data_IF_753403870742
#
_entry.id   IF_753403870742
#
_cell.length_a   1.000
_cell.length_b   1.000
_cell.length_c   1.000
_cell.angle_alpha   90.00
_cell.angle_beta   90.00
_cell.angle_gamma   90.00
#
_symmetry.space_group_name_H-M   'P 1'
#
loop_
_entity.id
_entity.type
_entity.pdbx_description
1 polymer ?
#
# COMPACT_ATOMS: atom_id res chain seq x y z
N UNK A 1 15.32 5.45 6.19
CA UNK A 1 15.64 6.70 6.32
C UNK A 1 14.66 7.33 7.29
N UNK A 2 14.81 7.57 8.67
CA UNK A 2 14.16 8.26 9.72
C UNK A 2 13.39 9.66 9.10
N UNK A 3 11.90 9.71 8.82
CA UNK A 3 11.64 10.59 8.31
C UNK A 3 12.12 11.73 9.77
N UNK A 4 12.41 13.17 9.44
CA UNK A 4 12.46 13.88 10.47
C UNK A 4 11.24 14.63 11.01
N UNK A 5 10.12 14.09 11.45
CA UNK A 5 9.20 14.51 11.87
C UNK A 5 9.72 14.54 13.35
N UNK A 6 9.14 16.39 13.61
CA UNK A 6 9.55 16.55 15.40
C UNK A 6 8.83 15.70 16.59
N UNK A 7 10.02 14.89 17.50
CA UNK A 7 9.13 13.64 18.07
C UNK A 7 8.09 14.27 18.34
N UNK A 8 7.11 13.45 19.21
CA UNK A 8 5.71 13.36 19.97
C UNK A 8 6.42 14.15 21.08
N UNK A 9 7.46 13.32 21.62
CA UNK A 9 8.22 13.91 22.73
C UNK A 9 8.54 15.52 23.00
N UNK A 10 9.15 15.75 21.73
CA UNK A 10 9.97 17.07 21.62
C UNK A 10 8.67 17.76 22.44
N UNK A 11 7.58 17.36 21.34
CA UNK A 11 6.44 18.54 20.98
C UNK A 11 5.63 18.55 22.94
N UNK A 12 5.72 17.47 23.54
CA UNK A 12 5.38 17.34 24.68
C UNK A 12 6.03 18.32 25.83
N UNK A 13 7.35 17.89 26.07
CA UNK A 13 8.20 18.62 26.37
C UNK A 13 8.47 20.25 26.22
N UNK A 14 8.47 20.65 25.27
CA UNK A 14 7.97 22.17 24.44
C UNK A 14 6.89 22.87 24.99
N UNK A 15 5.80 21.82 25.01
CA UNK A 15 4.36 22.73 25.85
C UNK A 15 4.64 22.84 26.99
N UNK A 16 4.85 21.65 27.69
CA UNK A 16 5.46 21.33 29.42
C UNK A 16 5.96 22.85 29.91
N UNK A 17 7.40 23.15 28.95
CA UNK A 17 7.94 24.00 29.47
C UNK A 17 7.34 25.13 29.27
N UNK A 18 6.40 25.74 28.34
CA UNK A 18 5.72 26.79 27.67
C UNK A 18 4.38 27.05 29.08
N UNK A 19 4.10 25.98 29.27
CA UNK A 19 3.12 26.27 30.67
C UNK A 19 3.41 26.39 31.39
N UNK A 20 4.51 25.66 32.02
CA UNK A 20 5.56 25.69 33.60
C UNK A 20 6.04 27.24 33.48
N UNK A 21 6.76 27.78 32.68
CA UNK A 21 7.29 29.28 32.63
C UNK A 21 5.95 29.96 33.05
N UNK A 22 4.86 30.38 32.75
CA UNK A 22 3.39 31.41 32.26
C UNK A 22 3.22 30.82 34.08
N UNK A 23 3.50 29.36 34.51
CA UNK A 23 2.51 28.97 35.82
C UNK A 23 3.46 29.61 36.53
N UNK A 24 4.58 29.34 36.76
CA UNK A 24 5.93 30.13 37.62
C UNK A 24 5.85 31.36 37.84
N UNK A 25 5.77 32.30 36.44
CA UNK A 25 5.50 33.75 36.85
C UNK A 25 4.03 34.23 37.49
N UNK A 26 2.78 32.81 37.27
CA UNK A 26 1.21 33.54 37.68
C UNK A 26 1.77 33.50 39.55
N UNK A 27 2.39 32.19 39.82
CA UNK A 27 2.63 32.02 41.13
C UNK A 27 3.35 33.09 42.11
N UNK A 28 4.26 33.63 41.58
CA UNK A 28 4.97 35.06 42.01
C UNK A 28 4.64 36.24 42.02
N UNK A 29 3.00 36.25 41.46
CA UNK A 29 2.33 37.32 41.38
C UNK A 29 1.24 37.00 42.44
N UNK A 30 1.29 36.31 43.17
CA UNK A 30 -0.08 35.72 44.08
C UNK A 30 0.04 36.92 45.16
N UNK A 31 1.01 37.02 45.74
CA UNK A 31 1.07 38.07 46.65
C UNK A 31 0.54 39.67 46.56
N UNK A 32 1.25 39.90 45.15
CA UNK A 32 1.14 41.52 44.47
C UNK A 32 -0.31 41.53 43.74
N UNK A 33 -1.33 40.17 44.53
CA UNK A 33 -2.79 39.95 43.35
C UNK A 33 -3.56 41.21 44.25
N UNK A 34 -4.54 41.95 42.67
CA UNK A 34 -5.70 42.68 43.55
C UNK A 34 -6.86 41.60 44.50
N UNK A 35 -6.97 40.22 44.33
CA UNK A 35 -7.67 39.06 44.77
C UNK A 35 -6.89 38.06 44.46
N UNK A 36 -6.12 37.37 45.61
CA UNK A 36 -5.70 36.76 46.03
C UNK A 36 -6.18 35.18 45.75
N UNK A 37 -7.69 35.32 46.09
CA UNK A 37 -8.49 34.36 45.44
C UNK A 37 -8.83 33.47 44.34
N UNK A 38 -8.79 35.00 43.55
CA UNK A 38 -9.35 34.74 41.70
C UNK A 38 -7.81 34.12 41.57
N UNK A 39 -6.53 34.59 41.81
CA UNK A 39 -5.19 34.26 41.10
C UNK A 39 -5.18 32.93 41.70
N UNK A 40 -5.59 32.41 42.73
CA UNK A 40 -5.18 30.81 43.35
C UNK A 40 -6.34 29.97 41.97
N UNK A 41 -7.27 30.13 42.43
CA UNK A 41 -8.48 29.80 41.34
C UNK A 41 -8.25 29.53 39.80
N UNK A 42 -7.40 30.45 39.32
CA UNK A 42 -6.97 30.88 38.15
C UNK A 42 -5.76 30.00 37.63
N UNK A 43 -4.85 29.95 38.55
CA UNK A 43 -4.04 28.65 39.04
C UNK A 43 -4.15 27.48 38.45
N UNK A 44 -5.25 27.26 39.16
CA UNK A 44 -5.69 25.90 39.22
C UNK A 44 -6.15 26.01 37.61
N UNK A 45 -7.12 26.00 36.93
CA UNK A 45 -7.45 26.07 35.85
C UNK A 45 -6.79 26.22 34.91
N UNK A 46 -5.79 26.74 35.00
CA UNK A 46 -4.92 26.65 34.27
C UNK A 46 -3.93 25.63 34.02
N UNK A 47 -3.65 25.14 35.05
CA UNK A 47 -3.13 23.80 35.53
C UNK A 47 -3.94 22.87 34.99
N UNK A 48 -5.07 22.57 35.19
CA UNK A 48 -6.25 21.88 34.28
C UNK A 48 -5.55 21.35 33.16
N UNK A 49 -5.99 22.77 32.25
CA UNK A 49 -6.05 22.94 30.53
C UNK A 49 -4.70 22.48 30.40
N UNK A 50 -3.72 22.81 31.13
CA UNK A 50 -2.43 22.49 30.88
C UNK A 50 -1.87 20.91 30.61
N UNK A 51 -2.60 20.32 31.67
CA UNK A 51 -2.51 18.64 31.99
C UNK A 51 -3.06 18.20 30.68
N UNK A 52 -4.20 18.95 30.82
CA UNK A 52 -5.34 18.16 29.90
C UNK A 52 -4.57 18.00 27.91
N UNK A 53 -3.58 18.80 27.75
CA UNK A 53 -3.14 19.72 26.87
C UNK A 53 -1.75 18.70 26.39
N UNK A 54 -1.11 18.84 27.86
CA UNK A 54 0.27 18.54 27.12
C UNK A 54 0.68 16.82 27.85
N UNK A 55 -0.42 16.38 28.84
CA UNK A 55 -0.45 14.99 29.32
C UNK A 55 -0.61 13.95 28.31
N UNK A 56 -1.83 13.72 27.44
CA UNK A 56 -2.27 12.88 26.68
C UNK A 56 -0.50 12.66 25.73
N UNK A 57 -0.38 11.21 25.27
CA UNK A 57 0.60 11.01 24.51
C UNK A 57 0.02 12.10 22.49
N UNK A 58 1.00 12.65 22.35
CA UNK A 58 1.01 12.87 21.00
C UNK A 58 1.52 11.69 19.85
N UNK A 59 0.74 10.59 20.70
CA UNK A 59 0.99 9.16 19.71
C UNK A 59 -0.58 9.76 18.68
N UNK A 60 -1.52 10.32 18.99
CA UNK A 60 -3.02 10.32 18.30
C UNK A 60 -3.11 11.51 17.67
N UNK A 61 -2.99 11.99 16.23
CA UNK A 61 -3.24 12.96 15.69
C UNK A 61 -4.14 13.70 15.78
N UNK A 62 -4.94 13.58 16.80
CA UNK A 62 -6.50 13.92 16.95
C UNK A 62 -6.97 14.10 18.67
N UNK A 63 -6.77 15.39 19.19
CA UNK A 63 -7.22 15.43 20.68
C UNK A 63 -9.15 15.26 20.55
N UNK A 64 -9.51 14.27 21.78
CA UNK A 64 -11.06 13.67 21.85
C UNK A 64 -11.60 15.02 22.05
N UNK A 65 -12.83 15.41 21.59
CA UNK A 65 -13.38 16.48 21.75
C UNK A 65 -13.76 17.17 23.37
N UNK A 66 -14.20 16.19 23.80
CA UNK A 66 -14.45 16.60 25.37
C UNK A 66 -12.99 16.83 26.08
N UNK A 67 -11.78 16.45 25.83
CA UNK A 67 -10.88 16.69 26.23
C UNK A 67 -10.36 18.09 25.60
N UNK A 68 -10.85 18.48 24.53
CA UNK A 68 -10.67 19.93 23.63
C UNK A 68 -11.34 20.96 24.22
N UNK A 69 -13.03 20.80 24.15
CA UNK A 69 -13.47 21.72 25.29
C UNK A 69 -13.50 21.67 26.57
N UNK A 70 -13.08 20.55 27.55
CA UNK A 70 -12.67 20.81 28.57
C UNK A 70 -11.39 21.97 28.92
N UNK A 71 -10.33 21.22 28.15
CA UNK A 71 -9.47 22.58 28.04
C UNK A 71 -9.17 23.79 27.80
N UNK A 72 -10.21 23.82 26.71
CA UNK A 72 -10.63 25.72 26.36
C UNK A 72 -11.39 25.99 27.49
N UNK A 73 -12.36 25.81 27.99
CA UNK A 73 -13.27 26.09 28.78
C UNK A 73 -12.71 26.15 30.04
N UNK A 74 -11.41 25.27 30.78
CA UNK A 74 -10.55 25.63 31.60
C UNK A 74 -9.88 26.65 31.84
N UNK A 75 -9.33 26.82 30.03
CA UNK A 75 -8.25 28.10 29.90
C UNK A 75 -9.00 29.31 30.23
N UNK A 76 -10.28 29.19 29.58
CA UNK A 76 -11.53 30.16 29.28
C UNK A 76 -11.75 31.11 30.87
N UNK A 77 -12.22 30.01 31.75
CA UNK A 77 -12.46 30.34 33.43
C UNK A 77 -10.59 30.90 34.12
N UNK A 78 -9.37 30.44 33.32
CA UNK A 78 -8.22 30.71 33.88
C UNK A 78 -8.10 32.25 33.47
N UNK A 79 -8.15 32.64 32.09
CA UNK A 79 -8.16 33.93 31.84
C UNK A 79 -8.94 34.81 32.52
N UNK A 80 -10.02 34.63 32.68
CA UNK A 80 -11.27 35.25 33.34
C UNK A 80 -10.95 36.11 34.59
N UNK A 81 -11.02 34.95 35.43
CA UNK A 81 -10.19 34.72 36.80
C UNK A 81 -8.65 35.61 37.11
N UNK A 82 -8.05 35.46 36.20
CA UNK A 82 -6.48 36.04 36.09
C UNK A 82 -6.35 37.11 35.70
N UNK A 83 -6.92 37.73 34.61
CA UNK A 83 -8.36 39.28 34.48
C UNK A 83 -9.02 39.80 35.54
N UNK A 84 -9.42 39.22 36.48
CA UNK A 84 -10.20 39.91 37.67
C UNK A 84 -8.80 39.94 38.69
N UNK A 85 -7.80 39.15 38.81
CA UNK A 85 -6.95 38.86 39.74
C UNK A 85 -5.90 40.35 39.56
N UNK A 86 -5.60 41.04 38.35
CA UNK A 86 -4.81 41.55 37.92
C UNK A 86 -5.59 43.01 37.73
N UNK A 87 -4.65 44.16 38.47
CA UNK A 87 -5.05 45.67 37.87
C UNK A 87 -4.25 45.58 36.56
N UNK A 88 -5.45 46.50 35.88
CA UNK A 88 -5.02 47.02 34.32
C UNK A 88 -4.46 48.62 34.58
N UNK A 89 -3.07 48.63 34.10
CA UNK A 89 -2.36 49.91 34.10
C UNK A 89 -2.16 50.50 32.72
N UNK A 90 -2.76 51.68 33.10
CA UNK A 90 -2.74 52.78 31.95
C UNK A 90 -1.60 52.56 30.92
N UNK A 91 -0.52 51.56 30.58
CA UNK A 91 0.49 51.49 29.93
C UNK A 91 0.52 50.42 28.91
N UNK A 92 0.53 51.22 27.68
CA UNK A 92 0.39 50.14 26.46
C UNK A 92 1.63 48.91 26.47
N UNK A 93 0.63 47.85 26.09
CA UNK A 93 1.52 46.69 25.96
C UNK A 93 1.82 46.21 27.56
N UNK A 94 1.17 46.27 28.58
CA UNK A 94 0.97 44.87 29.33
C UNK A 94 0.39 43.66 29.24
N UNK A 95 1.27 42.49 29.53
CA UNK A 95 0.66 41.27 29.33
C UNK A 95 0.57 40.80 30.48
N UNK A 96 -0.38 39.71 30.71
CA UNK A 96 -1.07 38.88 31.72
C UNK A 96 0.31 37.72 31.73
N UNK A 97 0.08 37.28 33.34
CA UNK A 97 1.11 36.56 33.24
C UNK A 97 0.79 34.69 32.63
N UNK A 98 -0.66 34.80 31.83
CA UNK A 98 -0.61 33.29 30.97
C UNK A 98 -0.81 33.87 29.73
N UNK A 99 0.09 34.85 29.30
CA UNK A 99 0.10 35.21 27.75
C UNK A 99 0.97 34.38 27.03
N UNK A 100 2.10 33.52 27.69
CA UNK A 100 2.94 32.74 27.02
C UNK A 100 2.45 31.23 26.87
N UNK A 101 1.18 30.79 28.16
CA UNK A 101 0.07 30.24 27.67
C UNK A 101 -0.63 29.80 27.29
N UNK A 102 -0.91 30.95 26.57
CA UNK A 102 -2.13 31.21 25.89
C UNK A 102 -1.68 30.81 24.19
N UNK A 103 -0.59 31.37 24.12
CA UNK A 103 0.34 31.36 22.79
C UNK A 103 0.57 29.65 22.97
N UNK A 104 1.09 28.75 23.91
CA UNK A 104 0.90 27.86 23.70
C UNK A 104 -0.15 26.50 23.46
N UNK A 105 -1.11 27.15 24.45
CA UNK A 105 -2.74 26.61 23.84
C UNK A 105 -2.75 26.75 22.52
N UNK A 106 -2.68 27.59 21.66
CA UNK A 106 -3.25 27.73 20.44
C UNK A 106 -2.49 27.40 19.54
N UNK A 107 -1.29 27.03 19.60
CA UNK A 107 -0.22 26.51 18.70
C UNK A 107 -0.56 24.70 18.65
N UNK A 108 -0.68 24.75 20.85
CA UNK A 108 -1.14 22.91 20.60
C UNK A 108 -2.49 22.59 20.32
N UNK A 109 -3.77 23.67 20.20
CA UNK A 109 -4.31 22.88 19.59
C UNK A 109 -4.61 22.87 18.00
N UNK A 110 -3.93 24.06 16.65
CA UNK A 110 -3.30 24.25 15.58
C UNK A 110 -3.08 22.88 15.35
N UNK A 111 -2.00 22.46 16.22
CA UNK A 111 -1.33 20.84 15.64
C UNK A 111 -1.82 19.67 15.96
N UNK A 112 -3.30 19.80 17.12
CA UNK A 112 -4.27 18.49 16.91
C UNK A 112 -5.26 18.76 16.38
N UNK A 113 -5.32 19.77 15.32
CA UNK A 113 -6.51 19.75 14.04
C UNK A 113 -7.32 20.17 14.43
N UNK A 114 -7.65 21.02 15.63
CA UNK A 114 -8.89 21.31 16.19
C UNK A 114 -8.76 23.27 16.05
N UNK A 115 -8.39 23.82 14.64
CA UNK A 115 -8.19 24.16 14.29
C UNK A 115 -9.43 25.39 14.95
N UNK A 116 -10.59 25.01 14.60
CA UNK A 116 -11.53 26.35 14.75
C UNK A 116 -12.15 26.52 16.23
N UNK A 117 -11.54 25.51 16.94
CA UNK A 117 -11.18 25.78 18.65
C UNK A 117 -10.33 27.09 19.12
N UNK A 118 -9.17 26.50 18.70
CA UNK A 118 -8.14 27.77 18.81
C UNK A 118 -8.43 29.00 18.60
N UNK A 119 -9.33 28.95 17.38
CA UNK A 119 -10.29 30.16 16.82
C UNK A 119 -10.68 31.19 17.71
N UNK A 120 -12.14 30.28 18.12
CA UNK A 120 -12.53 30.66 19.44
C UNK A 120 -12.21 31.13 20.76
N UNK A 121 -11.00 29.98 21.08
CA UNK A 121 -10.48 30.80 22.03
C UNK A 121 -9.49 31.83 22.21
N UNK A 122 -9.31 31.93 20.78
CA UNK A 122 -8.27 33.82 20.55
C UNK A 122 -9.65 34.42 20.28
N UNK A 123 -10.51 34.39 19.99
CA UNK A 123 -11.83 35.76 19.97
C UNK A 123 -12.02 35.74 20.98
N UNK A 124 -12.37 34.63 21.96
CA UNK A 124 -13.13 35.38 23.26
C UNK A 124 -12.21 35.37 24.46
N UNK A 125 -10.97 35.36 24.14
CA UNK A 125 -10.02 36.40 25.16
C UNK A 125 -9.61 37.73 24.40
N UNK A 126 -9.24 37.52 23.09
CA UNK A 126 -9.34 38.84 22.63
C UNK A 126 -10.55 39.93 22.82
N UNK A 127 -11.98 39.14 22.82
CA UNK A 127 -13.14 39.82 23.66
C UNK A 127 -12.54 40.72 24.98
N UNK A 128 -12.25 39.65 25.85
CA UNK A 128 -12.17 39.89 26.97
C UNK A 128 -11.03 40.82 27.24
N UNK A 129 -10.05 41.08 26.73
CA UNK A 129 -8.54 42.05 26.51
C UNK A 129 -9.15 43.68 26.24
N UNK A 130 -10.16 43.08 25.29
CA UNK A 130 -10.77 44.35 24.62
C UNK A 130 -11.60 45.21 26.01
N UNK A 131 -12.35 44.25 26.46
CA UNK A 131 -12.97 45.39 27.77
C UNK A 131 -12.67 45.67 28.83
N UNK A 132 -11.00 45.65 28.83
CA UNK A 132 -10.09 46.56 30.24
C UNK A 132 -8.93 47.41 29.34
N UNK A 133 -9.06 47.60 28.29
CA UNK A 133 -9.06 48.86 27.43
C UNK A 133 -8.97 49.64 28.16
N UNK A 134 -7.78 50.95 28.83
CA UNK A 134 -8.12 52.22 29.64
C UNK A 134 -8.23 53.28 28.30
N UNK A 135 -9.41 54.46 28.82
CA UNK A 135 -9.38 55.46 27.66
C UNK A 135 -8.74 56.51 28.61
N UNK A 136 -7.64 57.29 28.07
CA UNK A 136 -7.43 58.22 28.80
C UNK A 136 -7.45 59.00 27.21
N UNK A 137 -7.58 60.55 27.81
CA UNK A 137 -7.57 61.38 27.21
C UNK A 137 -8.09 61.37 25.88
N UNK A 138 -9.11 60.99 25.29
CA UNK A 138 -10.18 60.50 24.14
C UNK A 138 -9.41 59.38 23.20
N UNK A 139 -8.52 59.27 23.97
CA UNK A 139 -7.88 57.93 23.35
C UNK A 139 -8.05 56.80 23.69
N UNK A 140 -8.28 55.66 23.14
CA UNK A 140 -7.68 54.42 23.41
C UNK A 140 -6.55 53.57 23.66
N UNK A 141 -6.14 53.63 24.61
CA UNK A 141 -4.69 53.06 24.89
C UNK A 141 -5.08 51.34 24.96
N UNK A 142 -4.26 50.76 24.07
CA UNK A 142 -4.54 49.18 23.97
C UNK A 142 -3.47 48.99 25.33
N UNK A 143 -4.09 48.66 26.06
CA UNK A 143 -3.55 48.09 27.77
C UNK A 143 -2.72 46.53 27.51
N UNK A 144 -3.04 45.95 26.34
CA UNK A 144 -3.34 44.20 26.53
C UNK A 144 -2.94 44.18 25.08
N UNK A 145 -1.60 43.84 24.20
CA UNK A 145 -1.23 43.89 22.73
C UNK A 145 -0.99 41.94 22.72
N UNK A 146 -0.84 41.48 23.39
CA UNK A 146 -0.32 40.05 23.06
C UNK A 146 -1.04 39.05 22.22
N UNK A 147 -2.51 39.42 21.88
CA UNK A 147 -3.73 38.62 21.22
C UNK A 147 -2.98 39.32 19.51
N UNK A 148 -2.27 40.11 19.71
CA UNK A 148 -2.00 40.36 18.01
C UNK A 148 -1.05 39.41 17.78
N UNK A 149 0.01 39.42 18.98
CA UNK A 149 1.17 38.65 18.63
C UNK A 149 1.06 36.90 18.58
N UNK A 150 -0.14 36.35 19.43
CA UNK A 150 -0.63 35.71 18.81
C UNK A 150 -1.45 35.21 17.87
N UNK A 151 -1.99 35.86 17.32
CA UNK A 151 -2.55 35.88 16.02
C UNK A 151 -1.72 35.66 14.70
N UNK A 152 -0.43 36.56 14.81
CA UNK A 152 0.86 36.50 13.80
C UNK A 152 1.40 35.21 13.62
N UNK A 153 1.75 34.07 14.93
CA UNK A 153 2.13 32.98 15.37
C UNK A 153 0.86 32.22 15.08
N UNK A 154 0.09 32.07 15.09
CA UNK A 154 -1.10 31.52 14.73
C UNK A 154 -1.43 31.48 13.09
N UNK A 155 -1.06 32.04 12.38
CA UNK A 155 -1.27 31.71 10.82
C UNK A 155 -0.40 31.75 10.15
N UNK A 156 1.22 31.69 10.81
CA UNK A 156 2.53 30.96 10.59
C UNK A 156 2.60 29.72 10.41
N UNK A 157 1.81 29.42 11.74
CA UNK A 157 1.62 27.73 12.33
C UNK A 157 0.54 27.49 11.26
N UNK A 158 -0.27 27.88 11.05
CA UNK A 158 -1.33 27.78 10.27
C UNK A 158 -1.02 27.15 8.98
N UNK A 159 -0.42 28.33 8.24
CA UNK A 159 0.21 27.93 7.18
C UNK A 159 1.39 26.79 6.90
N UNK A 160 2.42 26.65 7.30
CA UNK A 160 3.15 25.71 7.62
C UNK A 160 2.14 24.06 7.98
N UNK A 161 1.54 24.25 8.79
CA UNK A 161 0.56 23.00 8.94
C UNK A 161 0.06 22.37 7.27
N UNK A 162 -0.54 23.55 6.77
CA UNK A 162 -0.93 23.13 5.37
C UNK A 162 -0.09 22.45 3.87
N UNK A 163 0.86 23.27 4.23
CA UNK A 163 2.22 22.85 3.21
C UNK A 163 2.59 21.95 3.52
N UNK A 164 2.74 21.56 4.97
CA UNK A 164 3.03 19.92 5.47
C UNK A 164 2.35 18.59 4.63
N UNK A 165 1.08 18.75 5.03
CA UNK A 165 -0.10 18.52 4.09
C UNK A 165 0.23 18.18 2.98
N UNK A 166 -0.02 19.05 2.57
CA UNK A 166 -0.20 19.20 0.96
C UNK A 166 1.73 18.30 0.21
N UNK A 167 2.54 18.20 1.00
CA UNK A 167 3.65 17.77 0.76
C UNK A 167 3.90 16.00 1.33
N UNK A 168 3.32 15.93 2.06
CA UNK A 168 2.77 14.38 2.33
C UNK A 168 1.79 13.64 1.56
N UNK A 169 0.96 14.36 0.39
CA UNK A 169 0.28 14.05 -0.06
C UNK A 169 0.44 13.81 -1.52
N UNK A 170 1.71 14.60 -2.00
CA UNK A 170 2.50 14.85 -2.82
C UNK A 170 3.42 13.78 -3.23
N UNK A 171 4.14 13.11 -1.75
CA UNK A 171 4.77 11.93 -1.21
C UNK A 171 4.15 10.89 -1.57
N UNK A 172 3.15 10.51 -1.10
CA UNK A 172 2.17 9.65 -1.14
C UNK A 172 1.64 9.13 -2.68
N UNK A 173 1.26 10.17 -3.62
CA UNK A 173 1.47 10.11 -5.22
C UNK A 173 2.22 9.68 -5.53
N UNK A 174 3.15 10.41 -5.23
CA UNK A 174 5.04 9.76 -6.13
C UNK A 174 4.79 8.49 -6.42
N UNK A 175 4.79 7.91 -4.79
CA UNK A 175 5.47 6.25 -4.17
C UNK A 175 3.92 5.68 -5.19
N UNK A 176 2.86 6.19 -5.10
CA UNK A 176 1.88 4.69 -5.95
C UNK A 176 2.00 5.25 -7.24
N UNK A 177 2.61 6.15 -7.81
CA UNK A 177 3.58 6.21 -8.89
C UNK A 177 4.32 5.34 -9.58
N UNK A 178 5.35 5.36 -8.83
CA UNK A 178 6.67 4.34 -8.58
C UNK A 178 6.07 2.97 -8.36
N UNK A 179 5.16 2.79 -7.66
CA UNK A 179 4.83 1.05 -7.45
C UNK A 179 3.78 0.45 -8.71
N UNK A 180 3.25 1.78 -9.27
CA UNK A 180 2.73 1.09 -10.48
C UNK A 180 3.45 1.27 -11.53
N UNK A 181 4.31 2.28 -11.92
CA UNK A 181 5.50 2.02 -12.96
C UNK A 181 6.31 0.79 -12.65
N UNK A 182 6.60 0.43 -11.98
CA UNK A 182 7.32 -0.80 -11.35
C UNK A 182 6.45 -2.15 -11.75
N UNK A 183 5.27 -2.12 -11.38
CA UNK A 183 4.52 -3.45 -11.90
C UNK A 183 4.37 -3.89 -13.39
N UNK A 184 4.40 -2.56 -14.12
CA UNK A 184 4.37 -2.32 -15.10
C UNK A 184 5.32 -3.22 -15.99
N UNK A 185 6.88 -2.87 -15.68
CA UNK A 185 7.73 -2.76 -16.05
C UNK A 185 7.92 -4.74 -15.80
N UNK A 186 7.98 -4.73 -14.74
CA UNK A 186 7.92 -6.08 -14.19
C UNK A 186 7.07 -7.43 -15.06
N UNK A 187 5.89 -6.99 -15.39
CA UNK A 187 4.97 -7.40 -16.08
C UNK A 187 5.70 -7.95 -17.93
N UNK A 188 6.35 -6.64 -18.23
CA UNK A 188 6.35 -6.61 -19.48
C UNK A 188 7.75 -7.29 -19.68
N UNK A 189 8.80 -7.30 -18.73
CA UNK A 189 9.73 -8.04 -19.04
C UNK A 189 9.47 -9.46 -18.50
N UNK A 190 9.25 -9.94 -17.43
CA UNK A 190 8.08 -11.47 -17.70
C UNK A 190 7.30 -11.95 -19.04
N UNK A 191 6.81 -11.16 -19.95
CA UNK A 191 6.75 -11.24 -21.67
C UNK A 191 7.37 -11.49 -22.21
N UNK A 192 8.80 -10.47 -22.33
CA UNK A 192 9.64 -10.42 -23.00
C UNK A 192 11.01 -11.85 -22.64
N UNK A 193 10.55 -12.43 -20.96
CA UNK A 193 11.63 -13.48 -21.04
C UNK A 193 11.17 -14.97 -21.43
N UNK A 194 9.93 -14.86 -21.21
CA UNK A 194 8.66 -16.06 -22.12
C UNK A 194 9.20 -15.83 -23.31
N UNK A 195 8.96 -15.24 -23.69
CA UNK A 195 9.45 -15.05 -25.27
C UNK A 195 10.89 -15.34 -25.96
N UNK A 196 11.73 -14.57 -24.86
CA UNK A 196 13.34 -15.37 -25.47
C UNK A 196 13.35 -17.19 -24.95
N UNK A 197 12.80 -17.53 -23.68
CA UNK A 197 12.73 -18.87 -24.06
C UNK A 197 12.35 -19.83 -24.82
N UNK A 198 11.04 -19.28 -25.39
CA UNK A 198 10.52 -19.75 -26.66
C UNK A 198 11.38 -19.88 -27.90
N UNK A 199 11.80 -19.05 -27.79
CA UNK A 199 12.76 -18.78 -29.21
C UNK A 199 14.10 -19.59 -29.01
N UNK A 200 14.74 -20.03 -27.61
CA UNK A 200 16.07 -20.62 -27.01
C UNK A 200 15.42 -22.07 -27.78
N UNK A 201 14.37 -22.84 -27.04
CA UNK A 201 13.55 -23.90 -27.36
C UNK A 201 13.56 -24.17 -28.60
N UNK A 202 12.87 -23.76 -29.42
CA UNK A 202 13.32 -24.03 -30.99
C UNK A 202 14.32 -23.93 -31.41
N UNK A 203 14.90 -23.30 -31.42
CA UNK A 203 17.10 -23.30 -32.03
C UNK A 203 17.29 -24.55 -31.58
N UNK A 204 17.33 -25.09 -30.50
CA UNK A 204 18.03 -26.38 -29.52
C UNK A 204 17.03 -27.49 -30.22
N UNK A 205 15.82 -27.56 -31.07
CA UNK A 205 15.02 -29.12 -31.22
C UNK A 205 15.36 -28.35 -32.98
N UNK A 206 15.44 -27.52 -33.72
CA UNK A 206 15.72 -27.48 -35.15
C UNK A 206 16.81 -27.27 -35.52
N UNK A 207 17.91 -26.17 -34.91
CA UNK A 207 18.75 -25.15 -35.07
C UNK A 207 19.95 -26.64 -36.07
N UNK A 208 20.45 -27.76 -35.49
CA UNK A 208 21.66 -28.54 -35.99
C UNK A 208 20.53 -28.80 -37.35
N UNK A 209 19.75 -29.04 -37.80
CA UNK A 209 18.05 -29.67 -39.08
C UNK A 209 18.85 -28.84 -39.90
N UNK A 210 18.52 -27.24 -39.81
CA UNK A 210 18.12 -26.25 -40.53
C UNK A 210 19.10 -25.58 -40.49
N UNK A 211 20.49 -25.55 -39.77
CA UNK A 211 21.99 -25.34 -40.67
C UNK A 211 22.62 -26.90 -41.16
N UNK A 212 22.20 -27.78 -41.16
CA UNK A 212 22.32 -29.03 -42.03
C UNK A 212 21.64 -28.10 -43.46
N UNK A 213 20.49 -28.37 -43.79
CA UNK A 213 19.69 -27.65 -44.92
C UNK A 213 20.37 -26.52 -45.32
N UNK A 214 21.02 -25.82 -44.73
CA UNK A 214 21.35 -24.58 -45.33
C UNK A 214 23.07 -24.56 -45.94
N UNK A 215 24.00 -25.42 -45.21
CA UNK A 215 24.93 -25.68 -45.50
C UNK A 215 25.71 -27.14 -46.00
N UNK A 216 24.97 -27.93 -46.02
CA UNK A 216 25.49 -29.45 -46.60
C UNK A 216 24.86 -28.93 -48.00
N UNK A 217 26.19 -29.71 -48.72
CA UNK A 217 24.79 -29.68 -50.45
C UNK A 217 24.82 -31.47 -50.62
N UNK A 218 25.10 -32.34 -49.42
CA UNK A 218 24.78 -33.67 -50.03
C UNK A 218 23.19 -33.67 -49.92
N UNK A 219 23.06 -35.14 -51.34
CA UNK A 219 21.93 -35.62 -51.10
C UNK A 219 21.10 -35.68 -50.02
N UNK A 220 19.90 -35.54 -49.77
CA UNK A 220 18.75 -35.50 -48.46
C UNK A 220 18.49 -37.45 -48.40
N UNK A 221 18.88 -38.08 -47.74
CA UNK A 221 18.92 -38.89 -47.32
C UNK A 221 17.21 -39.52 -47.13
N UNK A 222 16.37 -40.87 -47.48
CA UNK A 222 15.14 -40.96 -46.70
C UNK A 222 15.22 -40.78 -45.39
N UNK A 223 16.68 -41.14 -44.26
CA UNK A 223 16.38 -41.10 -42.87
C UNK A 223 16.53 -39.72 -42.41
N UNK A 224 16.99 -38.67 -43.45
CA UNK A 224 17.25 -36.92 -43.46
C UNK A 224 15.37 -36.93 -43.26
N UNK A 225 14.87 -37.06 -44.13
CA UNK A 225 13.81 -36.92 -44.38
C UNK A 225 12.65 -37.18 -42.97
N UNK A 226 13.12 -38.35 -42.79
CA UNK A 226 12.56 -38.91 -41.42
C UNK A 226 12.62 -38.37 -40.22
N UNK A 227 13.92 -37.52 -39.64
CA UNK A 227 14.16 -36.51 -38.73
C UNK A 227 13.54 -35.30 -38.83
N UNK A 228 13.38 -34.72 -40.08
CA UNK A 228 12.85 -33.58 -40.36
C UNK A 228 11.32 -33.58 -39.63
N UNK A 229 10.40 -34.52 -40.63
CA UNK A 229 9.61 -34.94 -40.16
C UNK A 229 9.01 -35.31 -38.44
N UNK A 230 9.93 -35.90 -37.78
CA UNK A 230 9.61 -36.04 -36.49
C UNK A 230 10.12 -34.38 -35.80
N UNK A 231 10.99 -33.66 -36.32
CA UNK A 231 11.38 -32.42 -35.51
C UNK A 231 10.04 -31.72 -35.94
N UNK A 232 9.53 -31.76 -36.77
CA UNK A 232 8.42 -30.83 -36.98
C UNK A 232 6.95 -31.06 -36.57
N UNK A 233 6.87 -32.63 -36.24
CA UNK A 233 5.73 -32.89 -35.72
C UNK A 233 6.07 -32.64 -34.08
N UNK A 234 7.48 -32.55 -33.67
CA UNK A 234 7.79 -32.40 -31.99
C UNK A 234 7.54 -31.18 -32.02
N UNK A 235 7.87 -30.04 -32.76
CA UNK A 235 7.53 -28.65 -32.75
C UNK A 235 6.04 -28.00 -32.76
N UNK A 236 5.19 -28.96 -33.69
CA UNK A 236 3.82 -28.37 -33.81
C UNK A 236 3.15 -29.16 -32.52
N UNK A 237 3.62 -30.09 -31.74
CA UNK A 237 3.21 -30.83 -30.80
C UNK A 237 3.40 -30.02 -29.63
N UNK A 238 4.63 -28.87 -29.26
CA UNK A 238 5.14 -28.27 -28.56
C UNK A 238 4.08 -26.65 -28.39
N UNK A 239 3.78 -26.33 -29.51
CA UNK A 239 3.04 -25.29 -29.91
C UNK A 239 1.53 -25.75 -29.66
N UNK A 240 0.84 -26.91 -30.26
CA UNK A 240 -0.68 -27.47 -30.14
C UNK A 240 -1.01 -27.48 -28.44
N UNK A 241 0.44 -28.39 -27.79
CA UNK A 241 -0.19 -28.65 -26.67
C UNK A 241 0.69 -28.30 -25.29
N UNK A 242 1.00 -27.20 -25.60
CA UNK A 242 1.18 -26.30 -24.56
C UNK A 242 1.86 -26.85 -23.69
N UNK A 243 0.94 -26.66 -22.40
CA UNK A 243 0.57 -27.07 -21.33
C UNK A 243 0.97 -28.57 -20.55
N UNK A 244 0.56 -29.35 -21.62
CA UNK A 244 0.63 -31.14 -21.77
C UNK A 244 1.96 -31.18 -22.21
N UNK A 245 2.25 -30.32 -23.27
CA UNK A 245 3.99 -30.81 -24.11
C UNK A 245 5.04 -30.50 -23.34
N UNK A 246 5.39 -31.08 -22.21
CA UNK A 246 6.48 -31.88 -21.77
C UNK A 246 7.67 -32.13 -21.79
N UNK A 247 8.83 -32.01 -21.66
CA UNK A 247 10.21 -33.31 -22.32
C UNK A 247 9.86 -34.69 -22.30
N UNK A 248 9.47 -34.85 -21.24
CA UNK A 248 8.76 -36.24 -21.11
C UNK A 248 7.99 -36.86 -22.26
N UNK A 249 6.65 -36.43 -21.82
CA UNK A 249 5.67 -36.77 -22.69
C UNK A 249 6.24 -36.56 -24.56
N UNK A 250 6.90 -35.57 -24.79
CA UNK A 250 7.50 -35.30 -26.39
C UNK A 250 8.09 -36.70 -26.16
N UNK A 251 8.92 -36.98 -25.69
CA UNK A 251 9.59 -37.67 -25.80
C UNK A 251 9.27 -39.13 -25.89
N UNK A 252 8.14 -39.84 -24.95
CA UNK A 252 7.45 -41.17 -25.38
C UNK A 252 6.62 -40.96 -26.96
N UNK A 253 6.09 -39.56 -27.07
CA UNK A 253 5.40 -39.52 -28.06
C UNK A 253 6.04 -39.67 -29.49
N UNK A 254 7.71 -39.26 -29.34
CA UNK A 254 8.82 -39.49 -30.54
C UNK A 254 8.80 -41.06 -31.01
N UNK A 255 9.06 -41.54 -29.55
CA UNK A 255 9.53 -43.19 -29.69
C UNK A 255 8.02 -43.78 -30.35
N UNK A 256 7.14 -43.32 -29.63
CA UNK A 256 5.44 -43.97 -30.41
C UNK A 256 5.29 -43.96 -31.88
N UNK A 257 5.90 -42.43 -32.77
CA UNK A 257 5.72 -42.11 -33.89
C UNK A 257 6.68 -43.17 -34.58
N UNK A 258 8.17 -42.98 -33.94
CA UNK A 258 9.14 -43.74 -34.69
C UNK A 258 8.11 -45.56 -34.71
N UNK A 259 7.14 -46.07 -33.85
CA UNK A 259 6.93 -46.93 -34.44
C UNK A 259 5.81 -46.99 -35.15
N UNK A 260 5.44 -45.90 -35.93
CA UNK A 260 4.28 -45.66 -37.10
C UNK A 260 2.58 -45.21 -36.00
N UNK A 261 2.62 -45.39 -34.69
CA UNK A 261 1.47 -44.37 -34.28
C UNK A 261 1.28 -43.18 -34.82
N UNK A 262 0.28 -42.54 -35.07
CA UNK A 262 -0.10 -41.22 -34.97
C UNK A 262 -0.42 -40.61 -33.75
N UNK A 263 0.15 -39.53 -33.67
CA UNK A 263 -0.04 -38.73 -32.07
C UNK A 263 -0.73 -37.51 -32.79
N UNK A 264 -1.78 -37.13 -31.95
CA UNK A 264 -2.00 -35.62 -31.86
C UNK A 264 -2.45 -35.16 -30.48
N UNK A 265 -1.69 -33.73 -30.06
CA UNK A 265 -1.59 -33.14 -28.68
C UNK A 265 -2.70 -32.00 -28.89
N UNK A 266 -3.34 -31.60 -28.21
CA UNK A 266 -4.00 -30.53 -28.31
C UNK A 266 -4.16 -29.83 -26.74
N UNK A 267 -4.36 -28.62 -26.49
CA UNK A 267 -4.00 -27.44 -25.22
C UNK A 267 -5.42 -26.56 -25.37
N UNK A 268 -6.45 -26.75 -25.59
CA UNK A 268 -6.88 -25.15 -25.50
C UNK A 268 -7.38 -25.20 -24.04
N UNK A 269 -7.04 -25.18 -22.94
CA UNK A 269 -6.86 -24.89 -21.93
C UNK A 269 -6.59 -23.29 -21.73
N UNK A 270 -5.21 -23.17 -22.48
CA UNK A 270 -4.30 -21.49 -21.87
C UNK A 270 -3.62 -21.37 -20.72
N UNK A 271 -3.86 -22.16 -20.01
CA UNK A 271 -3.18 -22.24 -18.75
C UNK A 271 -3.09 -23.44 -17.89
N UNK A 272 -1.44 -23.16 -17.24
CA UNK A 272 -1.30 -24.71 -16.57
C UNK A 272 -2.16 -25.47 -15.50
N UNK A 273 -1.98 -26.75 -16.18
CA UNK A 273 -2.55 -27.92 -15.28
C UNK A 273 -2.10 -28.10 -14.15
N UNK A 274 -3.14 -28.27 -13.09
CA UNK A 274 -2.71 -28.49 -11.61
C UNK A 274 -1.70 -29.94 -11.08
N UNK A 275 -0.66 -29.56 -10.43
CA UNK A 275 0.34 -30.70 -10.64
C UNK A 275 -0.27 -31.90 -10.14
N UNK A 276 -1.24 -32.58 -9.97
CA UNK A 276 -2.25 -34.01 -9.56
C UNK A 276 -2.13 -33.76 -11.02
N UNK A 277 -3.39 -33.33 -11.60
CA UNK A 277 -3.80 -33.78 -13.15
C UNK A 277 -2.94 -33.99 -13.63
N UNK A 278 -1.67 -33.16 -13.69
CA UNK A 278 -0.69 -33.01 -14.55
C UNK A 278 0.63 -34.68 -14.18
N UNK A 279 0.02 -34.99 -13.35
CA UNK A 279 1.37 -36.30 -12.99
C UNK A 279 -0.10 -37.65 -13.44
N UNK A 280 -1.19 -37.14 -13.04
CA UNK A 280 -2.31 -38.54 -13.79
C UNK A 280 -2.15 -38.56 -15.18
N UNK A 281 -1.90 -37.24 -16.18
CA UNK A 281 -1.90 -37.11 -17.26
C UNK A 281 -0.57 -37.98 -17.71
N UNK A 282 0.75 -37.62 -16.95
CA UNK A 282 1.79 -37.78 -17.73
C UNK A 282 1.78 -39.54 -17.52
N UNK A 283 1.25 -40.26 -16.55
CA UNK A 283 1.44 -41.64 -16.40
C UNK A 283 0.53 -42.27 -17.12
N UNK A 284 -0.74 -41.94 -17.21
CA UNK A 284 -1.61 -41.94 -18.31
C UNK A 284 -1.05 -42.16 -20.09
N UNK A 285 -0.91 -40.92 -20.32
CA UNK A 285 -0.03 -40.68 -21.48
C UNK A 285 1.09 -41.67 -21.64
N UNK A 286 2.27 -42.15 -20.73
CA UNK A 286 3.04 -43.13 -20.49
C UNK A 286 2.72 -44.23 -21.06
N UNK A 287 1.68 -45.12 -20.18
CA UNK A 287 0.84 -46.11 -20.64
C UNK A 287 0.38 -46.77 -21.79
N UNK A 288 -0.38 -45.74 -22.05
CA UNK A 288 -1.03 -45.43 -23.48
C UNK A 288 -0.14 -45.87 -24.38
N UNK A 289 0.60 -45.20 -24.52
CA UNK A 289 1.77 -44.44 -25.74
C UNK A 289 3.03 -45.96 -25.78
N UNK A 290 3.42 -45.75 -24.62
CA UNK A 290 4.27 -47.42 -24.75
C UNK A 290 3.69 -48.80 -25.18
N UNK A 291 2.21 -48.85 -24.89
CA UNK A 291 1.47 -49.96 -25.15
C UNK A 291 0.98 -49.91 -26.88
N UNK A 292 0.44 -49.03 -27.38
CA UNK A 292 0.58 -48.83 -28.96
C UNK A 292 1.42 -49.23 -29.60
N UNK A 293 1.24 -50.28 -30.27
CA UNK A 293 2.08 -50.30 -31.96
C UNK A 293 1.19 -49.60 -33.34
N UNK A 294 0.21 -49.21 -33.08
CA UNK A 294 -0.52 -49.28 -34.51
C UNK A 294 -1.74 -48.17 -33.78
N UNK A 295 -2.30 -46.90 -35.29
CA UNK A 295 -3.57 -46.77 -34.90
C UNK A 295 -3.07 -45.07 -34.43
N UNK A 296 -3.99 -44.41 -33.75
CA UNK A 296 -4.05 -43.03 -33.19
C UNK A 296 -4.41 -43.10 -32.25
N UNK A 297 -3.47 -42.15 -31.62
CA UNK A 297 -3.68 -41.39 -30.02
C UNK A 297 -3.84 -40.06 -30.10
N UNK A 298 -4.61 -39.39 -29.41
CA UNK A 298 -5.67 -38.41 -29.56
C UNK A 298 -5.31 -38.20 -27.77
N UNK A 299 -4.70 -36.73 -27.28
CA UNK A 299 -4.12 -36.48 -26.26
C UNK A 299 -4.63 -34.59 -26.28
N UNK A 300 -5.87 -34.74 -25.48
CA UNK A 300 -6.83 -32.66 -25.38
C UNK A 300 -6.71 -32.42 -23.70
N UNK A 301 -6.52 -31.62 -23.74
CA UNK A 301 -7.12 -30.66 -22.59
C UNK A 301 -7.89 -29.70 -22.72
N UNK A 302 -9.11 -29.85 -21.74
CA UNK A 302 -10.30 -28.93 -22.07
C UNK A 302 -10.04 -27.44 -20.99
N UNK A 303 -11.07 -26.35 -21.86
CA UNK A 303 -10.69 -25.44 -21.48
C UNK A 303 -10.85 -25.08 -19.40
N UNK A 304 -10.80 -24.35 -18.80
CA UNK A 304 -10.64 -24.57 -17.01
C UNK A 304 -12.14 -24.37 -17.21
N UNK A 305 -12.76 -25.61 -16.23
CA UNK A 305 -14.34 -25.17 -15.58
C UNK A 305 -15.49 -26.83 -16.80
N UNK A 306 -14.72 -26.95 -17.59
CA UNK A 306 -14.91 -28.62 -17.74
C UNK A 306 -14.56 -29.46 -17.00
N UNK A 307 -14.86 -30.47 -16.71
CA UNK A 307 -15.23 -31.57 -15.34
C UNK A 307 -14.35 -32.74 -15.87
N UNK A 308 -13.74 -32.44 -17.13
CA UNK A 308 -12.77 -33.17 -17.79
C UNK A 308 -11.32 -32.72 -17.80
N UNK A 309 -10.76 -32.46 -17.50
CA UNK A 309 -9.35 -31.87 -17.98
C UNK A 309 -8.56 -32.13 -18.73
N UNK A 310 -8.35 -33.71 -18.86
CA UNK A 310 -7.70 -33.84 -20.25
C UNK A 310 -8.46 -35.12 -20.62
N UNK A 311 -8.81 -35.59 -21.96
CA UNK A 311 -9.16 -36.93 -22.00
C UNK A 311 -8.04 -37.20 -23.63
N UNK A 312 -7.60 -38.65 -22.85
CA UNK A 312 -6.76 -39.42 -24.04
C UNK A 312 -7.75 -40.83 -24.56
N UNK A 313 -7.61 -40.85 -26.03
CA UNK A 313 -8.40 -41.81 -26.81
C UNK A 313 -7.30 -41.90 -27.75
N UNK A 314 -7.18 -43.79 -27.83
CA UNK A 314 -6.45 -44.51 -28.77
C UNK A 314 -7.21 -45.35 -29.30
N UNK A 315 -7.47 -45.04 -31.01
CA UNK A 315 -7.98 -45.83 -31.81
C UNK A 315 -6.85 -46.38 -32.59
N UNK A 316 -6.73 -47.62 -32.38
CA UNK A 316 -6.23 -49.27 -32.73
C UNK A 316 -6.68 -49.30 -34.52
N UNK A 317 -7.23 -48.46 -35.20
CA UNK A 317 -7.65 -48.37 -36.53
C UNK A 317 -8.15 -49.91 -37.34
N UNK A 318 -8.45 -50.67 -35.88
CA UNK A 318 -8.77 -51.56 -36.34
C UNK A 318 -10.64 -51.71 -36.02
N UNK A 319 -11.48 -52.32 -36.70
CA UNK A 319 -12.99 -52.54 -36.91
C UNK A 319 -13.59 -53.15 -35.51
N UNK A 320 -13.10 -54.06 -35.14
CA UNK A 320 -13.08 -55.72 -34.03
C UNK A 320 -12.48 -55.05 -32.47
N UNK A 321 -12.09 -54.27 -32.34
CA UNK A 321 -11.18 -53.33 -30.65
C UNK A 321 -12.03 -52.13 -30.95
N UNK A 322 -12.73 -52.37 -29.72
CA UNK A 322 -13.18 -50.74 -29.07
C UNK A 322 -11.84 -50.32 -28.68
N UNK A 323 -12.17 -48.81 -29.05
CA UNK A 323 -11.33 -47.71 -28.68
C UNK A 323 -11.23 -47.43 -27.36
N UNK A 324 -9.76 -47.20 -26.87
CA UNK A 324 -9.95 -46.76 -25.13
C UNK A 324 -9.89 -45.38 -24.90
N UNK A 325 -10.85 -45.36 -24.14
CA UNK A 325 -11.05 -43.64 -23.75
C UNK A 325 -10.83 -43.22 -22.24
N UNK A 326 -9.90 -42.28 -21.69
CA UNK A 326 -9.29 -41.97 -20.28
C UNK A 326 -9.68 -40.83 -20.39
N UNK A 327 -10.39 -40.18 -19.07
CA UNK A 327 -10.58 -38.91 -18.91
C UNK A 327 -9.92 -38.72 -17.40
N UNK A 328 -9.51 -37.92 -17.13
CA UNK A 328 -8.92 -37.39 -15.78
C UNK A 328 -9.54 -36.41 -15.13
N UNK A 329 -10.23 -36.01 -14.15
CA UNK A 329 -11.46 -35.02 -13.83
C UNK A 329 -10.21 -33.89 -13.13
N UNK A 330 -11.33 -32.45 -13.47
CA UNK A 330 -10.30 -31.38 -12.91
C UNK A 330 -10.24 -31.57 -12.19
N UNK A 331 -9.23 -30.85 -11.27
CA UNK A 331 -8.85 -30.83 -9.35
C UNK A 331 -8.88 -32.06 -8.74
N UNK A 332 -9.61 -33.24 -9.22
CA UNK A 332 -9.12 -34.36 -8.40
C UNK A 332 -7.80 -35.47 -8.58
N UNK A 333 -7.70 -35.14 -10.18
CA UNK A 333 -7.07 -35.84 -10.84
C UNK A 333 -6.94 -37.30 -11.28
N UNK A 334 -8.92 -37.80 -11.04
CA UNK A 334 -9.58 -38.94 -10.89
C UNK A 334 -9.37 -39.33 -12.46
N UNK A 335 -8.90 -40.75 -12.29
CA UNK A 335 -8.86 -41.62 -13.84
C UNK A 335 -10.37 -42.57 -14.00
N UNK A 336 -11.04 -42.20 -14.70
CA UNK A 336 -11.91 -43.23 -15.75
C UNK A 336 -11.59 -43.58 -17.08
N UNK A 337 -11.45 -44.81 -17.21
CA UNK A 337 -11.64 -45.47 -18.40
C UNK A 337 -12.57 -45.77 -19.00
N UNK A 338 -13.07 -45.99 -20.39
CA UNK A 338 -14.31 -46.41 -21.20
C UNK A 338 -13.59 -47.33 -22.02
#
# INVERSE_FOLDING_TARGET
MNSAGISPKFLTVLALLGFGVSFVIGVTKVDSARDPDAMVLSLVFYAGAALIVAVPRWATQQMPLLSTMAAVLLFMLAAEQGYKATVAVPIAGQMPWFAMGFTVMIFALCLRQRFWWAVLLWVVITIMSLRRWIVVRDSVVPTESYTVMALGLFVATWVGYQEFLRFNQRKREIRRMLLTARSNDEAEQDSKNASYQRVQDVRRLAGGLLERIAHDPSEVTEYDINQFRLTEAQLRDTIRGRSIATPYILEITRTARDRGVRVDILDERGHPLPPKVMAATTEQVAEVLNHAQCGVVTIRAFPKGDPTAVFIVHDNDDEDEDPIAIEIADVTGEVSRF
#
